data_IF_590731648533
#
_entry.id   IF_590731648533
#
_cell.length_a   1.000
_cell.length_b   1.000
_cell.length_c   1.000
_cell.angle_alpha   90.00
_cell.angle_beta   90.00
_cell.angle_gamma   90.00
#
_symmetry.space_group_name_H-M   'P 1'
#
loop_
_entity.id
_entity.type
_entity.pdbx_description
1 polymer ?
#
# COMPACT_ATOMS: atom_id res chain seq x y z
N UNK A 1 -24.12 -7.87 13.25
CA UNK A 1 -22.91 -7.37 12.93
C UNK A 1 -22.54 -6.85 14.20
N UNK A 2 -21.49 -8.07 15.13
CA UNK A 2 -20.75 -7.34 16.17
C UNK A 2 -19.63 -7.22 15.81
N UNK A 3 -19.30 -5.41 16.14
CA UNK A 3 -17.81 -4.97 15.41
C UNK A 3 -16.91 -5.48 16.99
N UNK A 4 -16.07 -6.42 16.68
CA UNK A 4 -14.88 -7.11 17.42
C UNK A 4 -13.89 -5.92 17.99
N UNK A 5 -13.95 -4.85 17.37
CA UNK A 5 -12.40 -4.06 17.52
C UNK A 5 -12.35 -2.80 16.75
N UNK A 6 -12.49 -1.09 17.28
CA UNK A 6 -12.05 -0.35 16.55
C UNK A 6 -10.53 0.05 16.61
N UNK A 7 -10.19 0.51 15.51
CA UNK A 7 -8.89 1.54 15.80
C UNK A 7 -8.70 2.50 15.26
N UNK A 8 -8.50 3.34 16.16
CA UNK A 8 -8.29 5.46 15.85
C UNK A 8 -7.87 5.70 14.87
N UNK A 9 -7.69 7.34 14.48
CA UNK A 9 -6.44 7.68 13.42
C UNK A 9 -5.74 7.83 14.72
N UNK A 10 -5.39 8.42 15.80
CA UNK A 10 -4.70 8.68 16.78
C UNK A 10 -4.16 7.34 17.14
N UNK A 11 -3.86 6.10 17.13
CA UNK A 11 -3.60 4.87 17.33
C UNK A 11 -4.44 4.35 18.61
N UNK A 12 -4.97 4.73 19.29
CA UNK A 12 -5.94 4.13 20.06
C UNK A 12 -6.98 3.26 19.67
N UNK A 13 -7.50 2.20 20.35
CA UNK A 13 -8.23 0.85 19.99
C UNK A 13 -9.24 0.35 21.11
N UNK A 14 -10.78 0.05 20.80
CA UNK A 14 -11.72 -0.23 21.63
C UNK A 14 -11.35 -1.74 21.18
N UNK A 15 -12.01 -2.64 22.00
CA UNK A 15 -12.02 -3.98 21.84
C UNK A 15 -10.45 -5.13 21.95
N UNK A 16 -10.32 -6.24 21.45
CA UNK A 16 -9.15 -7.26 21.57
C UNK A 16 -8.16 -6.29 21.03
N UNK A 17 -6.93 -6.83 21.97
CA UNK A 17 -5.42 -6.26 21.69
C UNK A 17 -4.78 -6.81 20.08
N UNK A 18 -5.19 -7.98 20.01
CA UNK A 18 -4.70 -9.11 18.98
C UNK A 18 -5.37 -8.53 17.99
N UNK A 19 -6.49 -8.41 17.68
CA UNK A 19 -7.04 -7.25 16.07
C UNK A 19 -6.78 -6.36 16.43
N UNK A 20 -6.55 -5.39 17.30
CA UNK A 20 -6.31 -4.06 16.83
C UNK A 20 -4.95 -4.57 16.83
N UNK A 21 -3.98 -5.09 16.81
CA UNK A 21 -2.62 -5.31 16.70
C UNK A 21 -2.69 -5.21 14.88
N UNK A 22 -3.38 -6.83 14.51
CA UNK A 22 -3.42 -7.57 13.37
C UNK A 22 -3.78 -6.25 12.04
N UNK A 23 -5.08 -5.50 12.77
CA UNK A 23 -5.39 -4.17 11.45
C UNK A 23 -4.47 -2.71 11.65
N UNK A 24 -3.89 -2.69 12.38
CA UNK A 24 -2.78 -1.55 12.73
C UNK A 24 -1.37 -2.20 11.54
N UNK A 25 -0.74 -3.69 12.08
CA UNK A 25 -0.06 -4.21 11.52
C UNK A 25 -0.44 -3.95 9.97
N UNK A 26 -1.28 -4.47 9.58
CA UNK A 26 -1.82 -4.57 7.69
C UNK A 26 -1.95 -3.04 7.28
N UNK A 27 -2.58 -2.24 8.01
CA UNK A 27 -2.47 -1.07 7.52
C UNK A 27 -1.10 -0.50 7.61
N UNK A 28 -0.12 -0.53 8.47
CA UNK A 28 1.46 -0.25 8.62
C UNK A 28 1.91 -0.75 7.14
N UNK A 29 1.85 -1.67 7.17
CA UNK A 29 2.50 -2.48 5.74
C UNK A 29 1.96 -1.89 4.67
N UNK A 30 0.69 -1.85 4.34
CA UNK A 30 0.02 -1.09 3.31
C UNK A 30 0.47 0.09 3.41
N UNK A 31 0.50 1.31 4.04
CA UNK A 31 1.41 2.24 4.12
C UNK A 31 2.59 2.29 3.59
N UNK A 32 3.31 1.83 4.12
CA UNK A 32 4.80 1.77 3.15
C UNK A 32 5.12 1.86 2.33
N UNK A 33 4.25 0.28 1.55
CA UNK A 33 4.43 0.01 0.11
C UNK A 33 3.39 0.91 -0.37
N UNK A 34 2.54 1.87 -0.42
CA UNK A 34 1.87 2.61 -1.46
C UNK A 34 2.61 4.09 -1.21
N UNK A 35 3.08 4.47 0.05
CA UNK A 35 4.76 5.99 -0.07
C UNK A 35 5.91 5.39 -1.31
N UNK A 36 6.20 4.12 -1.44
CA UNK A 36 6.77 3.32 -2.15
C UNK A 36 6.45 3.56 -3.84
N UNK A 37 5.10 3.03 -4.19
CA UNK A 37 4.64 3.58 -5.00
C UNK A 37 4.32 4.83 -5.87
N UNK A 38 3.78 5.66 -4.60
CA UNK A 38 3.53 6.92 -4.85
C UNK A 38 4.97 8.05 -5.67
N UNK A 39 6.02 7.53 -4.74
CA UNK A 39 7.25 7.79 -5.57
C UNK A 39 7.72 7.72 -6.71
N UNK A 40 7.40 6.50 -7.16
CA UNK A 40 7.95 5.74 -8.56
C UNK A 40 6.92 6.35 -9.30
N UNK A 41 5.76 6.49 -9.07
CA UNK A 41 4.64 7.03 -10.08
C UNK A 41 4.83 8.56 -10.36
N UNK A 42 5.27 8.96 -9.31
CA UNK A 42 5.80 10.56 -9.61
C UNK A 42 6.85 11.17 -10.03
N UNK A 43 8.09 9.59 -10.27
CA UNK A 43 9.00 9.87 -11.36
C UNK A 43 8.74 9.51 -12.92
N UNK A 44 7.59 8.95 -13.00
CA UNK A 44 7.49 8.65 -14.25
C UNK A 44 6.22 9.54 -14.59
N UNK A 45 5.78 10.39 -14.22
CA UNK A 45 5.23 11.69 -14.67
C UNK A 45 6.04 12.23 -15.53
N UNK A 46 7.42 12.76 -15.44
CA UNK A 46 8.24 13.86 -15.83
C UNK A 46 9.30 12.83 -17.09
N UNK A 47 9.19 11.64 -17.38
CA UNK A 47 9.69 10.84 -18.52
C UNK A 47 9.34 11.35 -20.11
N UNK A 48 10.53 11.60 -20.95
CA UNK A 48 10.17 11.42 -22.09
C UNK A 48 10.30 10.28 -22.97
N UNK A 49 9.88 9.13 -22.31
CA UNK A 49 9.59 7.90 -23.25
C UNK A 49 7.89 7.84 -23.32
N UNK A 50 7.53 6.77 -24.65
CA UNK A 50 6.01 6.75 -25.28
C UNK A 50 5.40 6.53 -23.82
N UNK A 51 4.01 6.65 -24.21
CA UNK A 51 3.03 5.97 -22.66
C UNK A 51 2.84 4.49 -22.80
N UNK A 52 3.50 3.39 -23.80
CA UNK A 52 3.68 2.28 -23.61
C UNK A 52 4.63 1.79 -23.10
N UNK A 53 6.01 2.22 -23.15
CA UNK A 53 7.15 2.46 -22.25
C UNK A 53 7.10 2.78 -21.08
N UNK A 54 6.50 3.63 -20.75
CA UNK A 54 6.38 4.47 -19.07
C UNK A 54 5.44 3.23 -18.32
N UNK A 55 4.17 2.46 -19.40
CA UNK A 55 3.32 1.79 -18.25
C UNK A 55 4.51 0.58 -18.12
N UNK A 56 4.57 0.22 -19.07
CA UNK A 56 5.94 -1.29 -18.86
C UNK A 56 6.56 -1.05 -17.85
N UNK A 57 7.02 -0.09 -17.86
CA UNK A 57 8.26 0.39 -16.87
C UNK A 57 7.53 0.52 -15.45
N UNK A 58 6.42 1.17 -15.49
CA UNK A 58 5.77 1.46 -13.90
C UNK A 58 5.02 -0.14 -13.10
N UNK A 59 4.93 -1.19 -14.41
CA UNK A 59 4.30 -2.38 -13.71
C UNK A 59 5.81 -3.17 -13.23
N UNK A 60 6.69 -2.92 -13.88
CA UNK A 60 7.77 -3.47 -13.88
C UNK A 60 8.86 -3.15 -12.21
N UNK A 61 8.47 -1.48 -11.97
CA UNK A 61 9.22 -1.84 -10.90
C UNK A 61 8.24 -1.78 -9.60
N UNK A 62 6.75 -1.53 -9.70
CA UNK A 62 6.18 -1.84 -8.82
C UNK A 62 5.84 -3.07 -8.79
N UNK A 63 5.99 -4.15 -9.60
CA UNK A 63 5.84 -5.49 -9.11
C UNK A 63 6.95 -6.12 -8.79
N UNK A 64 8.79 -5.62 -8.78
CA UNK A 64 9.32 -6.02 -7.74
C UNK A 64 9.60 -4.80 -6.71
N UNK A 65 8.76 -4.32 -6.14
CA UNK A 65 8.99 -4.02 -5.11
C UNK A 65 9.04 -4.90 -4.01
N UNK A 66 10.00 -4.88 -2.73
CA UNK A 66 10.09 -5.29 -1.94
C UNK A 66 9.33 -5.42 -0.88
N UNK A 67 8.79 -7.04 -0.21
CA UNK A 67 7.71 -7.37 0.66
C UNK A 67 8.54 -7.90 2.25
N UNK A 68 9.47 -7.44 2.20
CA UNK A 68 10.53 -7.96 3.22
C UNK A 68 9.49 -6.71 4.28
N UNK A 69 9.88 -7.60 5.24
CA UNK A 69 9.24 -6.40 6.46
C UNK A 69 10.35 -6.25 7.17
N UNK A 70 10.82 -4.60 7.49
CA UNK A 70 12.00 -3.98 8.18
C UNK A 70 11.38 -4.46 10.01
N UNK A 71 12.62 -5.01 10.60
CA UNK A 71 12.29 -5.52 11.79
C UNK A 71 12.08 -4.19 12.64
N UNK A 72 12.67 -2.87 12.49
CA UNK A 72 12.07 -1.61 13.37
C UNK A 72 10.38 -1.49 13.46
N UNK A 73 9.64 -1.83 12.04
CA UNK A 73 8.55 -1.67 12.10
C UNK A 73 7.79 -2.79 12.98
N UNK A 74 8.02 -3.87 13.43
CA UNK A 74 7.70 -5.07 14.05
C UNK A 74 7.73 -4.37 15.71
N UNK A 75 9.15 -3.83 15.74
CA UNK A 75 9.39 -3.42 17.09
C UNK A 75 8.63 -1.98 17.90
N UNK A 76 8.23 -1.34 16.59
CA UNK A 76 7.10 -0.19 17.35
C UNK A 76 6.18 -0.65 16.95
N UNK A 77 5.50 -1.65 16.55
CA UNK A 77 4.07 -2.08 16.72
C UNK A 77 3.91 -2.91 17.92
N UNK A 78 5.19 -4.06 18.41
CA UNK A 78 5.06 -4.31 19.85
C UNK A 78 5.37 -3.41 21.09
N UNK A 79 5.74 -2.15 20.78
CA UNK A 79 6.19 -1.53 21.76
C UNK A 79 4.58 -0.47 22.01
N UNK A 80 3.61 -0.32 20.91
CA UNK A 80 2.12 0.01 20.91
C UNK A 80 1.36 -0.48 21.96
N UNK A 81 1.79 -2.55 21.48
CA UNK A 81 0.86 -3.28 22.31
C UNK A 81 1.27 -4.21 23.06
N UNK A 82 2.16 -3.38 24.28
CA UNK A 82 2.76 -4.42 24.71
C UNK A 82 2.13 -5.85 25.71
N UNK A 83 1.19 -5.58 25.51
CA UNK A 83 -0.03 -7.30 26.09
C UNK A 83 0.10 -8.30 25.34
N UNK A 84 0.99 -7.95 23.97
CA UNK A 84 0.57 -8.72 22.96
C UNK A 84 1.67 -9.53 22.87
N UNK A 85 1.50 -11.27 22.79
CA UNK A 85 2.75 -12.01 22.97
C UNK A 85 3.74 -11.86 22.31
N UNK A 86 5.11 -11.78 22.62
CA UNK A 86 6.21 -11.06 22.49
C UNK A 86 7.04 -12.10 21.68
N UNK A 87 7.02 -13.53 21.71
CA UNK A 87 7.88 -14.24 20.86
C UNK A 87 6.94 -14.43 19.72
N UNK A 88 5.53 -14.92 19.62
CA UNK A 88 4.43 -15.62 18.92
C UNK A 88 3.89 -14.53 18.12
N UNK A 89 3.96 -13.01 18.52
CA UNK A 89 3.54 -11.67 18.29
C UNK A 89 4.22 -11.49 17.05
N UNK A 90 5.77 -11.10 17.68
CA UNK A 90 7.00 -10.60 16.25
C UNK A 90 6.39 -11.42 15.35
N UNK A 91 6.71 -12.82 15.14
CA UNK A 91 6.51 -13.53 13.76
C UNK A 91 5.22 -13.22 13.47
N UNK A 92 3.85 -13.18 13.78
CA UNK A 92 2.84 -13.35 13.57
C UNK A 92 2.53 -11.60 12.77
N UNK A 93 3.05 -10.42 13.51
CA UNK A 93 2.83 -9.21 13.15
C UNK A 93 3.88 -8.99 11.57
N UNK A 94 5.01 -9.71 11.73
CA UNK A 94 5.98 -9.75 10.75
C UNK A 94 5.10 -10.38 9.34
N UNK A 95 4.41 -11.21 9.70
CA UNK A 95 3.60 -11.62 8.18
C UNK A 95 2.04 -10.81 8.05
N UNK A 96 1.84 -10.25 8.90
CA UNK A 96 0.59 -9.29 8.69
C UNK A 96 1.02 -8.10 8.00
N UNK A 97 2.09 -7.74 8.70
CA UNK A 97 2.68 -6.39 7.75
C UNK A 97 3.33 -6.80 6.42
N UNK A 98 3.99 -8.06 6.13
CA UNK A 98 3.88 -8.44 4.72
C UNK A 98 2.80 -8.43 4.24
N UNK A 99 1.91 -9.26 4.58
CA UNK A 99 0.07 -8.78 3.90
C UNK A 99 -0.17 -7.92 3.23
N UNK A 100 0.28 -6.71 4.34
CA UNK A 100 -0.15 -5.03 3.84
C UNK A 100 0.80 -4.52 3.24
N UNK A 101 1.59 -4.80 2.94
CA UNK A 101 2.89 -4.82 2.21
C UNK A 101 2.38 -5.38 0.26
N UNK A 102 1.99 -6.74 0.47
CA UNK A 102 1.59 -7.38 -0.70
C UNK A 102 0.02 -6.58 -1.36
N UNK A 103 -0.62 -6.00 -0.55
CA UNK A 103 -2.09 -5.45 -0.79
C UNK A 103 -1.64 -4.23 -1.18
N UNK A 104 -0.02 -3.38 -0.62
CA UNK A 104 -0.40 -1.69 -1.30
C UNK A 104 0.26 -2.33 -3.16
N UNK A 105 1.17 -3.17 -2.94
CA UNK A 105 1.74 -3.37 -4.48
C UNK A 105 0.41 -3.97 -5.29
N UNK A 106 -0.07 -4.82 -4.96
CA UNK A 106 -0.93 -4.94 -5.64
C UNK A 106 -2.67 -4.55 -6.22
N UNK A 107 -2.93 -3.48 -4.94
CA UNK A 107 -3.46 -2.62 -5.00
C UNK A 107 -3.03 -1.47 -6.61
N UNK A 108 -1.88 -1.13 -6.30
CA UNK A 108 -1.18 -0.03 -7.24
C UNK A 108 -0.95 -0.62 -8.49
N UNK A 109 -0.76 -2.11 -9.00
CA UNK A 109 -0.81 -2.74 -9.89
C UNK A 109 -2.03 -3.02 -10.54
N UNK A 110 -3.18 -2.94 -10.22
CA UNK A 110 -4.59 -2.52 -9.96
C UNK A 110 -4.76 -1.46 -10.78
N UNK A 111 -4.58 -0.38 -9.80
CA UNK A 111 -4.82 1.18 -10.92
C UNK A 111 -3.92 1.22 -12.39
N UNK A 112 -2.84 0.40 -12.51
CA UNK A 112 -2.05 0.58 -13.25
C UNK A 112 -2.34 -0.09 -14.74
N UNK A 113 -3.00 -1.56 -14.29
CA UNK A 113 -4.21 -2.11 -15.64
C UNK A 113 -5.11 -1.41 -15.80
N UNK A 114 -5.97 -0.59 -14.68
CA UNK A 114 -6.93 0.72 -15.32
C UNK A 114 -6.67 1.44 -16.39
N UNK A 115 -5.57 1.91 -16.04
CA UNK A 115 -5.09 2.76 -16.42
C UNK A 115 -4.88 2.79 -18.59
N UNK A 116 -4.31 1.14 -18.26
CA UNK A 116 -4.22 0.45 -19.45
C UNK A 116 -5.56 0.17 -20.49
N UNK A 117 -6.43 -0.38 -19.52
CA UNK A 117 -7.94 -0.69 -20.29
C UNK A 117 -8.51 0.57 -20.58
N UNK A 118 -8.36 1.67 -19.93
CA UNK A 118 -8.76 3.20 -20.16
C UNK A 118 -8.22 3.61 -21.68
N UNK A 119 -7.09 3.25 -22.23
CA UNK A 119 -6.09 3.93 -22.60
C UNK A 119 -6.65 2.92 -24.40
N UNK A 120 -6.85 1.55 -23.73
CA UNK A 120 -6.82 0.82 -24.88
C UNK A 120 -8.72 0.90 -25.74
N UNK A 121 -9.19 1.69 -24.49
CA UNK A 121 -10.77 2.09 -25.09
C UNK A 121 -11.20 3.27 -25.61
N UNK A 122 -10.20 4.30 -25.46
CA UNK A 122 -9.68 5.36 -26.14
C UNK A 122 -8.83 5.93 -26.50
N UNK A 123 -7.64 5.54 -27.40
CA UNK A 123 -6.76 5.64 -27.39
C UNK A 123 -6.09 7.31 -27.98
N UNK A 124 -7.21 7.78 -29.14
CA UNK A 124 -7.31 9.20 -29.24
C UNK A 124 -7.10 9.84 -28.25
N UNK A 125 -7.86 10.03 -27.63
CA UNK A 125 -8.45 11.32 -26.31
C UNK A 125 -7.77 10.81 -24.73
N UNK A 126 -6.46 9.69 -24.95
CA UNK A 126 -5.96 9.24 -23.61
C UNK A 126 -5.37 10.28 -23.20
N UNK A 127 -5.32 11.10 -21.93
CA UNK A 127 -4.35 11.87 -20.97
C UNK A 127 -3.42 10.68 -19.85
N UNK A 128 -2.63 10.40 -20.11
CA UNK A 128 -1.20 9.27 -19.49
C UNK A 128 -1.36 10.33 -18.64
N UNK A 129 -1.08 11.71 -18.44
CA UNK A 129 -0.46 12.06 -17.41
C UNK A 129 -1.85 12.76 -16.49
N UNK A 130 -2.98 12.90 -16.62
CA UNK A 130 -4.16 12.80 -15.72
C UNK A 130 -4.90 11.72 -15.25
N UNK A 131 -4.35 10.33 -16.15
CA UNK A 131 -5.02 9.44 -15.85
C UNK A 131 -4.14 8.74 -14.61
N UNK A 132 -2.46 9.00 -14.37
CA UNK A 132 -1.88 8.79 -13.66
C UNK A 132 -2.00 9.68 -12.11
N UNK A 133 -1.84 10.43 -12.39
CA UNK A 133 -2.27 11.72 -11.33
C UNK A 133 -3.66 10.97 -10.55
N UNK A 134 -4.71 11.11 -11.35
CA UNK A 134 -5.89 10.38 -10.74
C UNK A 134 -5.53 8.92 -9.91
N UNK A 135 -4.76 8.52 -10.43
CA UNK A 135 -3.93 7.22 -9.46
C UNK A 135 -3.50 7.49 -8.71
N UNK A 136 -2.64 8.60 -8.77
CA UNK A 136 -1.77 8.57 -7.62
C UNK A 136 -3.00 9.73 -6.39
N UNK A 137 -3.70 10.75 -6.55
CA UNK A 137 -4.47 10.93 -5.74
C UNK A 137 -5.59 9.65 -5.07
N UNK A 138 -6.02 9.00 -5.79
CA UNK A 138 -6.60 7.76 -5.34
C UNK A 138 -5.60 6.91 -4.43
N UNK A 139 -4.58 6.83 -4.41
CA UNK A 139 -3.96 5.87 -3.59
C UNK A 139 -3.37 6.46 -2.50
N UNK A 140 -2.97 8.15 -2.73
CA UNK A 140 -2.68 9.32 -1.62
C UNK A 140 -4.09 9.07 -0.37
N UNK A 141 -5.18 9.18 -0.89
CA UNK A 141 -6.30 9.40 0.05
C UNK A 141 -6.55 7.93 0.95
N UNK A 142 -6.31 6.68 0.27
CA UNK A 142 -6.28 5.37 0.74
C UNK A 142 -4.60 5.16 1.31
N UNK A 143 -3.94 5.75 1.36
CA UNK A 143 -3.02 5.50 2.36
C UNK A 143 -3.01 6.13 3.72
N UNK A 144 -4.45 7.38 3.79
CA UNK A 144 -4.60 8.50 4.46
C UNK A 144 -5.64 7.30 5.78
N UNK A 145 -6.35 6.78 4.85
CA UNK A 145 -7.03 5.88 5.50
C UNK A 145 -7.00 4.46 6.10
#
# INVERSE_FOLDING_TARGET
>A
MVIATVVFDDGTYEGETETAADITARQKGRQIQLARVLSIMRNALDAPETIAVALEKLKTQISTLRIDVDASVVDELLTRFPKYPQERGRKWLTVVVMNGLKQGREEALFRIKDIEEMRARRPENFDFKQALRAAQEQLEQRSAN
#
